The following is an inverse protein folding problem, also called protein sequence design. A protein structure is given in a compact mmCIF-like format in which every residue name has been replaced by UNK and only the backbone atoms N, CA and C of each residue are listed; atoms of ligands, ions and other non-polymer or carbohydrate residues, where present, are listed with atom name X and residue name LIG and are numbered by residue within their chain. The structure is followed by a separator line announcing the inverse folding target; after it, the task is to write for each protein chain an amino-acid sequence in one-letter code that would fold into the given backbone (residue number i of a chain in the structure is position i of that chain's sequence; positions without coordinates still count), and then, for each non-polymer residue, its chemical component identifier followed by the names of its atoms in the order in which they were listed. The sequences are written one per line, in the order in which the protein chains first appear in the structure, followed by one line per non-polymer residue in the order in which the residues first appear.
data_IF_185812476812
#
_entry.id   IF_185812476812
#
_cell.length_a   1.000
_cell.length_b   1.000
_cell.length_c   1.000
_cell.angle_alpha   90.00
_cell.angle_beta   90.00
_cell.angle_gamma   90.00
#
_symmetry.space_group_name_H-M   'P 1'
#
loop_
_entity.id
_entity.type
_entity.pdbx_description
1 polymer ?
#
# COMPACT_ATOMS: atom_id res chain seq x y z
N UNK A 1 -4.56 24.93 1.25
CA UNK A 1 -3.83 24.62 0.21
C UNK A 1 -2.96 23.31 1.13
N UNK A 2 -3.09 21.95 0.33
CA UNK A 2 -2.21 20.89 1.23
C UNK A 2 -0.83 21.55 0.63
N UNK A 3 0.18 21.51 1.72
CA UNK A 3 1.26 21.40 2.02
C UNK A 3 2.25 20.75 1.15
N UNK A 4 2.27 20.51 0.32
CA UNK A 4 2.88 18.86 -0.68
C UNK A 4 3.78 19.51 -1.93
N UNK A 5 4.75 18.78 -2.36
CA UNK A 5 5.51 19.25 -3.59
C UNK A 5 6.79 19.66 -3.00
N UNK A 6 7.65 19.57 -4.72
CA UNK A 6 8.87 20.10 -3.91
C UNK A 6 9.49 21.40 -3.37
N UNK A 7 8.43 22.58 -2.73
CA UNK A 7 8.76 23.40 -2.02
C UNK A 7 8.68 22.87 -0.23
N UNK A 8 7.89 21.62 -0.36
CA UNK A 8 8.25 21.14 0.95
C UNK A 8 9.28 20.34 1.41
N UNK A 9 10.45 20.38 0.41
CA UNK A 9 11.23 19.88 0.70
C UNK A 9 12.71 21.52 1.33
N UNK A 10 12.68 21.43 1.93
CA UNK A 10 13.87 22.54 2.59
C UNK A 10 13.52 22.92 3.55
N UNK A 11 12.53 22.95 4.32
CA UNK A 11 11.43 24.04 5.01
C UNK A 11 11.97 23.05 6.86
N UNK A 12 12.21 24.04 7.66
CA UNK A 12 12.83 23.42 8.72
C UNK A 12 10.85 22.42 9.39
N UNK A 13 10.89 20.94 9.96
CA UNK A 13 9.28 20.69 10.63
C UNK A 13 9.14 21.60 11.90
N UNK A 14 8.62 22.73 11.94
CA UNK A 14 8.08 23.03 12.53
C UNK A 14 6.92 22.33 13.45
N UNK A 15 7.00 22.24 14.68
CA UNK A 15 6.23 21.31 15.46
C UNK A 15 4.26 21.48 15.48
N UNK A 16 3.73 21.73 14.36
CA UNK A 16 2.22 22.42 14.32
C UNK A 16 1.85 22.49 13.13
N UNK A 17 2.85 22.40 11.95
CA UNK A 17 2.01 22.48 10.41
C UNK A 17 1.86 21.06 9.89
N UNK A 18 0.77 20.62 9.52
CA UNK A 18 0.35 19.76 8.67
C UNK A 18 1.47 19.08 7.19
N UNK A 19 0.71 17.70 7.44
CA UNK A 19 2.20 16.64 6.90
C UNK A 19 2.66 16.94 5.57
N UNK A 20 3.84 15.95 5.45
CA UNK A 20 4.12 15.93 4.44
C UNK A 20 4.06 15.08 3.42
N UNK A 21 2.50 14.02 3.88
CA UNK A 21 2.13 13.05 3.49
C UNK A 21 0.60 13.32 3.13
N UNK A 22 -0.12 12.84 2.52
CA UNK A 22 -1.62 12.86 2.15
C UNK A 22 -2.04 11.04 1.50
N UNK A 23 -3.85 11.00 2.30
CA UNK A 23 -4.13 9.71 1.65
C UNK A 23 -4.87 10.06 0.56
N UNK A 24 -4.62 9.72 -0.54
CA UNK A 24 -5.71 9.78 -2.22
C UNK A 24 -5.49 8.25 -2.50
N UNK A 25 -6.87 7.89 -3.39
CA UNK A 25 -6.86 6.55 -3.93
C UNK A 25 -6.09 5.04 -3.02
N UNK A 26 -6.13 5.23 -1.70
CA UNK A 26 -5.79 4.07 -1.45
C UNK A 26 -4.11 4.18 -1.24
N UNK A 27 -3.48 5.09 -1.51
CA UNK A 27 -2.04 5.51 -0.82
C UNK A 27 -1.85 6.63 -0.07
N UNK A 28 -0.85 6.38 0.96
CA UNK A 28 -0.45 7.44 1.35
C UNK A 28 0.92 8.00 0.68
N UNK A 29 0.57 9.56 -0.23
CA UNK A 29 1.57 10.12 -0.77
C UNK A 29 2.67 10.59 -0.53
N UNK A 30 4.02 10.57 -0.52
CA UNK A 30 5.03 11.27 0.59
C UNK A 30 6.21 12.24 -0.18
N UNK A 31 6.52 13.48 0.41
CA UNK A 31 7.60 13.55 -0.24
C UNK A 31 8.57 13.40 0.23
N UNK A 32 10.22 13.29 -0.14
CA UNK A 32 11.45 12.98 -0.20
C UNK A 32 11.96 13.55 -1.04
N UNK A 33 13.47 12.78 -0.38
CA UNK A 33 14.79 12.92 -1.86
C UNK A 33 15.07 11.04 -1.83
N UNK A 34 15.52 11.03 -3.14
CA UNK A 34 16.00 9.79 -3.69
C UNK A 34 17.44 10.03 -3.20
N UNK A 35 17.96 8.57 -3.51
CA UNK A 35 19.19 7.89 -2.96
C UNK A 35 20.20 9.16 -3.72
N UNK A 36 20.12 9.58 -5.03
CA UNK A 36 20.35 10.77 -5.55
C UNK A 36 20.46 12.18 -5.26
N UNK A 37 19.61 12.45 -3.64
CA UNK A 37 19.33 13.47 -3.49
C UNK A 37 18.28 14.07 -4.41
N UNK A 38 17.37 14.16 -5.28
CA UNK A 38 16.49 14.54 -6.12
C UNK A 38 14.98 14.51 -5.38
N UNK A 39 14.31 15.25 -5.78
CA UNK A 39 12.81 15.80 -5.42
C UNK A 39 12.01 14.28 -5.83
N UNK A 40 11.51 13.70 -4.79
CA UNK A 40 10.52 12.33 -5.05
C UNK A 40 9.33 12.63 -4.44
N UNK A 41 8.23 12.37 -4.85
CA UNK A 41 7.11 11.49 -4.45
C UNK A 41 6.91 10.26 -4.54
N UNK A 42 6.96 10.07 -3.61
CA UNK A 42 6.62 8.23 -3.19
C UNK A 42 5.46 8.20 -2.44
N UNK A 43 4.55 6.37 -3.28
CA UNK A 43 3.71 6.45 -2.52
C UNK A 43 3.86 4.83 -1.70
N UNK A 44 2.82 4.61 -0.51
CA UNK A 44 2.66 3.54 0.69
C UNK A 44 1.27 3.20 0.27
N UNK A 45 1.33 1.88 0.59
CA UNK A 45 -0.32 1.75 0.68
C UNK A 45 -0.74 2.12 1.78
N UNK A 46 -2.03 2.43 1.88
CA UNK A 46 -2.47 2.84 3.22
C UNK A 46 -2.65 1.72 4.25
N UNK A 47 -2.06 1.92 5.30
CA UNK A 47 -2.56 0.86 6.23
C UNK A 47 -3.38 0.57 6.69
N UNK A 48 -4.47 1.43 6.74
CA UNK A 48 -6.00 1.27 6.73
C UNK A 48 -6.58 0.52 6.06
N UNK A 49 -6.33 0.79 4.61
CA UNK A 49 -6.39 -0.05 3.59
C UNK A 49 -6.11 -1.33 2.94
N UNK A 50 -4.75 -1.43 3.62
CA UNK A 50 -3.94 -2.56 3.87
C UNK A 50 -4.72 -3.68 4.47
N UNK A 51 -4.93 -3.25 5.66
CA UNK A 51 -5.51 -4.74 6.87
C UNK A 51 -6.87 -4.91 6.66
N UNK A 52 -7.98 -3.79 5.81
CA UNK A 52 -9.31 -4.29 5.54
C UNK A 52 -9.04 -5.14 4.10
N UNK A 53 -8.57 -4.84 3.23
CA UNK A 53 -7.85 -5.59 2.23
C UNK A 53 -7.72 -7.54 2.87
N UNK A 54 -7.29 -7.18 3.72
CA UNK A 54 -6.70 -8.59 4.32
C UNK A 54 -7.23 -9.18 4.91
N UNK A 55 -8.54 -8.54 5.84
CA UNK A 55 -9.63 -9.24 6.42
C UNK A 55 -10.55 -9.52 5.50
N UNK A 56 -10.93 -9.05 4.10
CA UNK A 56 -11.59 -9.50 3.09
C UNK A 56 -11.26 -10.92 2.32
N UNK A 57 -10.12 -10.43 2.40
CA UNK A 57 -9.06 -11.93 1.83
C UNK A 57 -9.80 -13.19 2.28
N UNK A 58 -8.86 -13.19 3.98
CA UNK A 58 -9.66 -14.20 5.04
C UNK A 58 -10.89 -14.33 4.82
N UNK A 59 -11.79 -14.07 4.98
CA UNK A 59 -13.06 -14.15 5.02
C UNK A 59 -13.55 -15.20 3.74
N UNK A 60 -13.15 -14.05 2.51
CA UNK A 60 -13.36 -15.19 1.16
C UNK A 60 -12.62 -16.37 1.19
N UNK A 61 -11.40 -16.35 1.22
CA UNK A 61 -10.78 -17.93 1.26
C UNK A 61 -11.71 -18.76 2.71
N UNK A 62 -11.94 -17.97 3.91
CA UNK A 62 -12.89 -18.89 4.40
C UNK A 62 -13.83 -19.26 4.13
N UNK A 63 -15.08 -18.63 3.38
CA UNK A 63 -16.34 -18.95 2.84
C UNK A 63 -15.90 -20.27 1.22
N UNK A 64 -14.34 -20.23 1.06
CA UNK A 64 -14.26 -21.13 -0.08
C UNK A 64 -13.83 -22.20 0.44
N UNK A 65 -13.56 -22.55 1.82
CA UNK A 65 -13.06 -23.87 2.21
C UNK A 65 -13.87 -24.86 1.56
N UNK A 66 -15.38 -24.46 1.89
CA UNK A 66 -16.51 -25.85 1.38
C UNK A 66 -16.24 -26.18 0.32
N UNK A 67 -15.50 -25.35 -0.69
CA UNK A 67 -15.19 -25.22 -2.17
C UNK A 67 -14.39 -26.31 -2.42
N UNK A 68 -13.19 -26.21 -1.30
CA UNK A 68 -11.97 -27.06 -1.77
C UNK A 68 -10.42 -26.41 -2.35
N UNK A 69 -9.34 -26.75 -1.83
CA UNK A 69 -8.51 -26.03 -2.36
C UNK A 69 -8.09 -25.42 -3.57
N UNK A 70 -8.24 -26.41 -4.45
CA UNK A 70 -8.47 -25.61 -5.70
C UNK A 70 -9.14 -24.40 -5.93
N UNK A 71 -10.41 -23.96 -5.72
CA UNK A 71 -11.08 -22.58 -5.63
C UNK A 71 -10.48 -21.63 -4.99
N UNK A 72 -9.69 -22.12 -3.38
CA UNK A 72 -9.04 -21.19 -2.79
C UNK A 72 -7.72 -20.69 -3.94
N UNK A 73 -7.08 -21.53 -4.39
CA UNK A 73 -5.88 -21.36 -4.79
C UNK A 73 -6.11 -20.27 -5.89
N UNK A 74 -7.12 -20.51 -7.37
CA UNK A 74 -7.33 -19.95 -7.61
C UNK A 74 -8.33 -18.70 -7.54
N UNK A 75 -8.61 -18.18 -6.60
CA UNK A 75 -9.29 -17.17 -6.25
C UNK A 75 -7.70 -16.42 -5.65
N UNK A 76 -7.02 -17.29 -4.68
CA UNK A 76 -6.03 -16.37 -4.12
C UNK A 76 -5.09 -15.80 -5.31
N UNK A 77 -4.99 -16.67 -6.13
CA UNK A 77 -3.80 -16.03 -7.48
C UNK A 77 -4.44 -14.80 -8.40
N UNK A 78 -5.79 -14.96 -8.53
CA UNK A 78 -6.56 -13.61 -9.25
C UNK A 78 -6.64 -12.28 -8.50
N UNK A 79 -6.51 -12.59 -6.99
CA UNK A 79 -6.90 -11.88 -6.14
C UNK A 79 -5.24 -10.97 -6.06
N UNK A 80 -4.52 -11.83 -5.61
CA UNK A 80 -3.40 -11.50 -5.62
C UNK A 80 -2.13 -10.61 -6.86
N UNK A 81 -2.81 -11.19 -7.99
CA UNK A 81 -1.96 -10.63 -9.49
C UNK A 81 -2.51 -9.05 -9.55
N UNK A 82 -4.50 -8.80 -9.50
CA UNK A 82 -4.55 -7.67 -9.18
C UNK A 82 -3.80 -6.67 -8.35
N UNK A 83 -4.00 -7.42 -6.81
CA UNK A 83 -3.04 -6.40 -6.30
C UNK A 83 -1.75 -5.87 -6.38
N UNK A 84 -1.14 -7.02 -6.73
CA UNK A 84 0.39 -6.46 -7.22
C UNK A 84 0.52 -5.51 -8.50
N UNK A 85 -0.51 -5.49 -9.61
CA UNK A 85 -0.99 -5.10 -10.30
C UNK A 85 -1.43 -3.38 -10.43
N UNK A 86 -1.96 -3.14 -8.82
CA UNK A 86 -2.46 -1.89 -8.82
C UNK A 86 -0.89 -1.22 -7.78
N UNK A 87 -0.88 -1.95 -6.92
CA UNK A 87 0.08 -1.58 -5.29
C UNK A 87 1.82 -1.49 -6.08
N UNK A 88 1.56 -1.94 -7.29
CA UNK A 88 3.27 -2.42 -7.63
C UNK A 88 3.69 -1.01 -8.05
N UNK A 89 3.60 -0.08 -7.47
CA UNK A 89 4.55 1.11 -7.59
C UNK A 89 5.10 1.46 -7.04
N UNK A 90 6.29 2.47 -7.23
CA UNK A 90 7.56 3.08 -6.76
C UNK A 90 7.63 3.65 -5.60
N UNK A 91 8.28 3.08 -4.39
CA UNK A 91 8.38 3.23 -2.81
C UNK A 91 7.26 2.44 -2.15
N UNK A 92 6.55 1.45 -2.69
CA UNK A 92 5.82 0.33 -2.04
C UNK A 92 6.10 -1.08 -2.31
N UNK A 93 7.43 -1.66 -1.91
CA UNK A 93 7.63 -2.39 -2.54
C UNK A 93 7.49 -3.19 -0.98
N UNK A 94 8.08 -2.65 0.02
CA UNK A 94 7.71 -3.11 1.61
C UNK A 94 6.88 -3.10 1.70
N UNK A 95 5.76 -2.77 1.48
CA UNK A 95 4.41 -2.73 1.99
C UNK A 95 3.53 -4.35 1.00
N UNK A 96 4.12 -4.17 -0.27
CA UNK A 96 2.88 -5.02 -1.34
C UNK A 96 3.99 -6.36 -0.53
N UNK A 97 5.02 -6.55 -0.29
CA UNK A 97 5.78 -7.51 0.17
C UNK A 97 5.16 -8.10 1.35
N UNK A 98 5.03 -7.39 2.71
CA UNK A 98 4.10 -7.78 3.41
C UNK A 98 2.83 -7.86 3.32
N UNK A 99 2.61 -7.33 2.49
CA UNK A 99 0.65 -7.89 2.08
C UNK A 99 0.71 -9.31 1.40
N UNK A 100 1.82 -9.76 0.70
CA UNK A 100 2.08 -10.80 -0.22
C UNK A 100 2.08 -12.04 0.95
N UNK A 101 3.14 -12.02 1.86
CA UNK A 101 3.37 -12.85 3.10
C UNK A 101 2.14 -12.88 4.14
N UNK A 102 1.16 -11.93 4.11
CA UNK A 102 0.25 -12.16 5.09
C UNK A 102 -0.54 -13.24 4.24
N UNK A 103 -1.06 -12.82 2.97
CA UNK A 103 -2.18 -13.43 2.19
C UNK A 103 -1.73 -14.39 1.72
N UNK A 104 -0.30 -15.30 2.19
CA UNK A 104 0.09 -16.74 1.83
C UNK A 104 -0.23 -17.50 2.59
N UNK A 105 -0.56 -17.01 4.21
CA UNK A 105 -0.57 -17.67 5.55
C UNK A 105 -2.23 -17.49 5.83
N UNK A 106 -3.25 -17.50 5.13
CA UNK A 106 -5.09 -17.21 5.18
C UNK A 106 -4.99 -18.64 4.61
#
# INVERSE_FOLDING_TARGET
LLRFGSHALGQPHERGNEPRTFSFLGFTHYVGRSRRGRFVVGRKTDGKRLGRKLKQLNERLRALRSQGGAAMLAYLTRHLRGHIQYYGVSGNSRALAGYLYQATRL
#
